data_IF_450995807519
#
_entry.id   IF_450995807519
#
_cell.length_a   1.000
_cell.length_b   1.000
_cell.length_c   1.000
_cell.angle_alpha   90.00
_cell.angle_beta   90.00
_cell.angle_gamma   90.00
#
_symmetry.space_group_name_H-M   'P 1'
#
loop_
_entity.id
_entity.type
_entity.pdbx_description
1 polymer ?
#
# COMPACT_ATOMS: atom_id res chain seq x y z
N UNK A 1 -0.83 12.52 25.73
CA UNK A 1 0.14 14.20 25.24
C UNK A 1 0.15 12.94 23.89
N UNK A 2 -0.68 13.47 22.23
CA UNK A 2 -0.87 12.60 21.14
C UNK A 2 -0.05 13.14 20.38
N UNK A 3 -0.37 12.08 19.33
CA UNK A 3 0.65 11.39 17.87
C UNK A 3 1.24 12.56 17.40
N UNK A 4 2.33 12.74 16.82
CA UNK A 4 2.88 13.23 15.17
C UNK A 4 3.57 12.37 15.07
N UNK A 5 3.28 11.82 13.74
CA UNK A 5 4.07 10.53 12.87
C UNK A 5 4.70 11.96 11.90
N UNK A 6 5.76 12.56 11.66
CA UNK A 6 6.69 13.38 11.06
C UNK A 6 6.58 13.95 9.42
N UNK A 7 4.74 14.81 9.20
CA UNK A 7 4.28 14.72 8.13
C UNK A 7 5.14 16.24 8.14
N UNK A 8 5.56 16.66 6.58
CA UNK A 8 6.52 18.07 6.71
C UNK A 8 5.03 19.20 6.92
N UNK A 9 5.25 19.66 7.73
CA UNK A 9 4.75 21.07 7.97
C UNK A 9 5.16 22.04 6.87
N UNK A 10 4.58 22.36 5.55
CA UNK A 10 4.43 23.52 5.09
C UNK A 10 3.25 24.23 5.29
N UNK A 11 4.38 25.70 6.05
CA UNK A 11 3.00 26.26 6.33
C UNK A 11 2.48 27.27 5.29
N UNK A 12 1.18 26.98 5.21
CA UNK A 12 0.48 27.90 4.21
C UNK A 12 -0.37 28.83 4.91
N UNK A 13 0.02 30.00 4.97
CA UNK A 13 -0.27 31.15 5.85
C UNK A 13 -1.48 32.11 4.67
N UNK A 14 -2.90 31.75 5.01
CA UNK A 14 -3.81 32.17 4.37
C UNK A 14 -4.20 33.69 5.13
N UNK A 15 -4.29 34.73 4.94
CA UNK A 15 -4.97 35.81 5.57
C UNK A 15 -6.20 36.29 5.01
N UNK A 16 -7.36 36.24 4.92
CA UNK A 16 -8.72 36.51 4.50
C UNK A 16 -8.81 38.18 4.89
N UNK A 17 -9.10 39.19 3.77
CA UNK A 17 -9.45 40.15 3.96
C UNK A 17 -10.06 41.39 4.80
N UNK A 18 -9.42 42.47 4.51
CA UNK A 18 -10.90 43.69 4.40
C UNK A 18 -10.23 44.85 4.28
N UNK A 19 -10.64 45.30 2.83
CA UNK A 19 -11.51 47.21 2.85
C UNK A 19 -11.05 47.08 1.13
N UNK A 20 -12.30 47.49 0.45
CA UNK A 20 -11.76 47.58 -1.00
C UNK A 20 -11.59 48.73 -1.55
N UNK A 21 -11.45 48.79 -3.20
CA UNK A 21 -11.74 49.52 -3.89
C UNK A 21 -11.40 49.22 -5.35
N UNK A 22 -12.51 49.68 -6.44
CA UNK A 22 -12.51 49.39 -7.58
C UNK A 22 -11.81 49.03 -8.93
N UNK A 23 -11.62 48.51 -9.60
CA UNK A 23 -10.72 48.70 -10.62
C UNK A 23 -10.82 46.71 -11.69
N UNK A 24 -10.81 47.44 -12.83
CA UNK A 24 -11.82 46.87 -14.15
C UNK A 24 -11.18 46.00 -14.59
N UNK A 25 -11.87 45.25 -15.59
CA UNK A 25 -11.49 43.88 -16.43
C UNK A 25 -10.24 43.89 -16.95
N UNK A 26 -9.05 43.12 -17.18
CA UNK A 26 -8.59 42.59 -17.88
C UNK A 26 -8.54 41.01 -17.81
N UNK A 27 -9.24 40.66 -18.98
CA UNK A 27 -8.64 38.61 -19.14
C UNK A 27 -7.02 38.50 -19.30
N UNK A 28 -6.64 37.62 -17.85
CA UNK A 28 -5.47 37.03 -17.91
C UNK A 28 -5.41 35.78 -18.56
N UNK A 29 -4.25 36.01 -19.57
CA UNK A 29 -4.37 35.25 -20.59
C UNK A 29 -2.46 34.69 -20.28
N UNK A 30 -2.15 34.58 -19.26
CA UNK A 30 -0.97 34.23 -18.64
C UNK A 30 -1.07 32.75 -17.53
N UNK A 31 -2.37 31.99 -17.61
CA UNK A 31 -2.27 30.84 -16.89
C UNK A 31 -1.67 29.59 -17.91
N UNK A 32 -1.60 29.58 -18.88
CA UNK A 32 -1.30 28.48 -19.69
C UNK A 32 0.41 27.90 -20.15
N UNK A 33 1.11 29.19 -19.57
CA UNK A 33 2.30 29.62 -19.94
C UNK A 33 3.78 29.38 -18.89
N UNK A 34 2.79 28.37 -17.59
CA UNK A 34 4.20 28.53 -16.33
C UNK A 34 4.51 26.86 -16.60
N UNK A 35 4.33 26.02 -17.46
CA UNK A 35 4.69 24.80 -17.52
C UNK A 35 5.64 24.98 -18.52
N UNK A 36 6.40 25.91 -18.89
CA UNK A 36 7.63 26.01 -19.94
C UNK A 36 9.38 26.67 -19.91
N UNK A 37 9.41 26.79 -18.60
CA UNK A 37 10.72 27.64 -18.55
C UNK A 37 11.55 27.09 -17.11
N UNK A 38 11.99 25.80 -17.15
CA UNK A 38 13.38 25.28 -16.39
C UNK A 38 13.50 24.09 -17.03
N UNK A 39 14.05 23.64 -17.92
CA UNK A 39 14.55 22.91 -18.37
C UNK A 39 15.87 23.59 -19.67
N UNK A 40 17.09 23.25 -18.72
CA UNK A 40 18.05 23.72 -19.42
C UNK A 40 18.95 22.53 -20.20
N UNK A 41 19.37 22.30 -20.92
CA UNK A 41 19.35 21.51 -22.51
C UNK A 41 20.63 21.01 -22.02
N UNK A 42 20.52 19.46 -21.05
CA UNK A 42 21.36 18.08 -21.42
C UNK A 42 20.87 17.34 -20.66
N UNK A 43 21.03 15.99 -21.23
CA UNK A 43 20.03 14.94 -21.24
C UNK A 43 18.61 15.19 -21.06
N UNK A 44 18.04 14.96 -22.71
CA UNK A 44 17.29 14.42 -23.47
C UNK A 44 16.81 12.77 -23.39
N UNK A 45 16.79 12.20 -22.27
CA UNK A 45 16.32 11.08 -22.03
C UNK A 45 14.71 10.61 -23.16
N UNK A 46 14.45 10.63 -24.01
CA UNK A 46 13.06 9.98 -24.43
C UNK A 46 12.63 9.43 -23.46
N UNK A 47 11.87 9.65 -22.57
CA UNK A 47 10.66 8.99 -21.60
C UNK A 47 9.46 8.58 -22.81
N UNK A 48 9.51 7.11 -22.37
CA UNK A 48 8.66 6.21 -23.06
C UNK A 48 7.29 6.80 -22.50
N UNK A 49 6.79 8.09 -22.65
CA UNK A 49 5.18 8.07 -22.22
C UNK A 49 4.44 7.58 -23.50
N UNK A 50 3.04 6.75 -22.77
CA UNK A 50 2.20 6.54 -24.01
C UNK A 50 1.35 7.85 -24.60
N UNK A 51 1.66 8.45 -25.41
CA UNK A 51 0.46 9.00 -25.49
C UNK A 51 -0.78 9.46 -25.54
N UNK A 52 -1.12 10.37 -24.57
CA UNK A 52 -2.90 10.25 -24.02
C UNK A 52 -2.66 10.38 -23.22
N UNK A 53 -4.13 10.90 -21.99
CA UNK A 53 -3.95 10.57 -20.90
C UNK A 53 -5.28 9.56 -20.36
N UNK A 54 -4.38 8.36 -20.55
CA UNK A 54 -4.87 7.15 -20.37
C UNK A 54 -5.84 6.84 -18.43
N UNK A 55 -5.12 7.83 -17.71
CA UNK A 55 -5.45 7.71 -16.21
C UNK A 55 -6.50 9.34 -16.25
N UNK A 56 -7.32 9.07 -15.90
CA UNK A 56 -7.95 10.37 -15.58
C UNK A 56 -8.16 10.30 -14.37
N UNK A 57 -8.00 11.84 -13.47
CA UNK A 57 -8.45 12.51 -12.45
C UNK A 57 -9.53 12.25 -12.21
N UNK A 58 -10.19 11.52 -11.29
CA UNK A 58 -11.47 11.66 -10.79
C UNK A 58 -11.76 12.63 -10.37
N UNK A 59 -12.63 13.73 -10.07
CA UNK A 59 -12.58 15.06 -9.77
C UNK A 59 -14.31 15.49 -9.93
N UNK A 60 -14.53 16.07 -8.59
CA UNK A 60 -14.00 16.17 -7.28
C UNK A 60 -13.86 15.52 -6.81
N UNK A 61 -12.61 15.22 -5.85
CA UNK A 61 -12.24 14.46 -5.14
C UNK A 61 -13.28 14.03 -3.99
N UNK A 62 -13.69 12.51 -3.36
CA UNK A 62 -14.92 12.45 -2.99
C UNK A 62 -14.73 12.72 -1.55
N UNK A 63 -13.17 13.05 -1.36
CA UNK A 63 -12.98 13.31 0.26
C UNK A 63 -11.57 13.70 0.21
N UNK A 64 -11.39 15.11 1.23
CA UNK A 64 -9.98 15.75 1.54
C UNK A 64 -8.75 14.87 2.09
N UNK A 65 -9.45 13.54 2.76
CA UNK A 65 -8.59 12.74 3.94
C UNK A 65 -7.60 11.57 2.86
N UNK A 66 -6.49 11.44 3.55
CA UNK A 66 -5.57 10.55 3.01
C UNK A 66 -6.59 9.33 2.85
N UNK A 67 -6.05 8.49 2.04
CA UNK A 67 -6.33 7.22 1.55
C UNK A 67 -5.27 6.23 1.62
N UNK A 68 -5.49 5.19 2.56
CA UNK A 68 -4.39 3.75 3.09
C UNK A 68 -4.57 2.28 2.27
N UNK A 69 -5.33 2.03 1.85
CA UNK A 69 -5.86 0.86 1.31
C UNK A 69 -7.40 0.91 0.23
N UNK A 70 -7.32 0.03 -0.65
CA UNK A 70 -7.74 0.16 -1.25
C UNK A 70 -8.30 -1.56 -1.95
N UNK A 71 -9.20 -1.77 -2.18
CA UNK A 71 -9.68 -3.34 -3.12
C UNK A 71 -10.42 -3.25 -4.14
N UNK A 72 -10.74 -3.87 -4.96
CA UNK A 72 -11.65 -4.11 -6.26
C UNK A 72 -12.24 -5.25 -6.11
N UNK A 73 -13.32 -5.75 -6.62
CA UNK A 73 -13.73 -7.06 -7.21
C UNK A 73 -14.33 -7.21 -8.89
N UNK A 74 -14.11 -6.24 -9.23
CA UNK A 74 -13.92 -5.87 -10.85
C UNK A 74 -14.07 -5.47 -11.43
N UNK A 75 -13.89 -4.86 -12.59
CA UNK A 75 -13.61 -3.69 -13.80
C UNK A 75 -14.51 -2.65 -12.95
N UNK A 76 -15.46 -2.38 -12.42
CA UNK A 76 -16.52 -0.87 -11.93
C UNK A 76 -16.58 -0.81 -10.45
N UNK A 77 -16.38 -1.80 -9.99
CA UNK A 77 -16.81 -1.80 -8.26
C UNK A 77 -15.02 -2.08 -7.76
N UNK A 78 -15.09 -0.91 -7.29
CA UNK A 78 -14.19 -1.05 -5.91
C UNK A 78 -14.09 0.18 -4.79
N UNK A 79 -13.42 -0.19 -3.55
CA UNK A 79 -13.35 0.64 -2.48
C UNK A 79 -11.98 0.75 -1.92
N UNK A 80 -11.82 2.13 -1.10
CA UNK A 80 -11.05 2.58 -0.95
C UNK A 80 -11.12 3.22 0.27
N UNK A 81 -10.60 3.32 1.77
CA UNK A 81 -10.04 3.25 2.84
C UNK A 81 -9.37 4.33 3.28
N UNK A 82 -9.40 5.35 4.57
CA UNK A 82 -8.31 5.55 4.94
C UNK A 82 -8.71 7.00 6.49
N UNK A 83 -7.87 7.91 6.03
CA UNK A 83 -8.21 8.67 7.92
C UNK A 83 -9.60 9.37 8.05
N UNK A 84 -9.67 9.33 9.39
CA UNK A 84 -11.07 10.04 9.46
C UNK A 84 -12.51 9.22 9.49
N UNK A 85 -12.63 8.06 9.42
CA UNK A 85 -13.83 7.10 8.86
C UNK A 85 -13.70 7.21 7.19
N UNK A 86 -12.73 7.52 6.52
CA UNK A 86 -13.01 7.88 5.19
C UNK A 86 -13.20 5.97 4.51
N UNK A 87 -14.55 6.07 3.85
CA UNK A 87 -14.86 4.71 2.90
C UNK A 87 -15.30 5.69 2.02
N UNK A 88 -14.65 5.11 0.74
CA UNK A 88 -15.47 5.53 -0.37
C UNK A 88 -15.77 4.26 -1.31
N UNK A 89 -16.58 4.35 -2.09
CA UNK A 89 -17.02 3.07 -3.30
C UNK A 89 -17.16 3.84 -4.81
N UNK A 90 -17.30 2.74 -5.44
CA UNK A 90 -17.39 3.42 -7.23
C UNK A 90 -18.26 1.94 -7.28
N UNK A 91 -18.99 1.63 -8.55
CA UNK A 91 -19.87 0.48 -8.92
C UNK A 91 -19.83 0.92 -10.42
N UNK A 92 -19.28 2.24 -11.23
CA UNK A 92 -19.67 2.57 -12.47
C UNK A 92 -17.82 2.95 -12.93
N UNK A 93 -16.63 2.10 -12.32
CA UNK A 93 -15.72 2.23 -13.32
C UNK A 93 -14.97 3.65 -12.48
N UNK A 94 -14.82 4.30 -11.45
CA UNK A 94 -14.89 5.21 -10.32
C UNK A 94 -15.36 6.62 -10.94
N UNK A 95 -16.51 6.57 -12.16
CA UNK A 95 -17.36 7.48 -12.63
C UNK A 95 -17.74 8.54 -11.97
N UNK A 96 -18.32 7.93 -10.96
CA UNK A 96 -18.86 8.13 -10.04
C UNK A 96 -18.39 7.68 -8.74
N UNK A 97 -17.54 8.28 -7.50
CA UNK A 97 -16.97 7.95 -6.11
C UNK A 97 -17.97 8.35 -5.05
N UNK A 98 -18.84 7.73 -4.66
CA UNK A 98 -19.94 7.48 -3.27
C UNK A 98 -19.08 7.54 -2.10
N UNK A 99 -19.13 8.41 -1.29
CA UNK A 99 -18.67 8.74 0.21
C UNK A 99 -19.84 7.83 0.76
N UNK A 100 -19.18 6.86 1.57
CA UNK A 100 -19.82 5.78 2.50
C UNK A 100 -19.87 6.02 3.76
N UNK A 101 -21.10 6.09 4.46
CA UNK A 101 -21.12 6.28 6.17
C UNK A 101 -20.57 5.20 7.09
N UNK A 102 -19.28 5.36 7.46
CA UNK A 102 -18.46 4.47 8.41
C UNK A 102 -19.02 5.11 9.98
N UNK A 103 -19.42 4.10 10.65
CA UNK A 103 -19.90 4.71 11.68
C UNK A 103 -18.58 4.93 12.88
N UNK A 104 -17.60 4.84 12.42
CA UNK A 104 -16.11 5.82 13.34
C UNK A 104 -15.70 6.47 12.57
N UNK A 105 -14.94 7.53 13.26
CA UNK A 105 -14.19 8.43 12.66
C UNK A 105 -12.65 7.96 12.97
N UNK A 106 -12.29 7.73 12.65
CA UNK A 106 -11.01 6.85 12.94
C UNK A 106 -10.10 6.86 11.90
N UNK A 107 -8.63 6.36 12.28
CA UNK A 107 -7.89 5.99 10.48
C UNK A 107 -8.01 4.60 10.34
N UNK A 108 -8.76 4.78 9.18
CA UNK A 108 -8.30 3.07 8.57
C UNK A 108 -7.43 2.73 7.86
N UNK A 109 -7.11 1.53 8.25
CA UNK A 109 -5.53 1.30 7.88
C UNK A 109 -5.61 -0.39 6.80
N UNK A 110 -6.52 -0.84 6.82
CA UNK A 110 -6.62 -2.30 5.78
C UNK A 110 -7.85 -2.20 5.67
N UNK A 111 -8.15 -2.60 4.33
CA UNK A 111 -9.50 -3.22 3.76
C UNK A 111 -9.57 -4.73 3.12
N UNK A 112 -9.92 -5.41 3.27
CA UNK A 112 -10.02 -6.88 2.36
C UNK A 112 -11.69 -7.36 1.56
N UNK A 113 -11.59 -7.94 0.66
CA UNK A 113 -12.85 -8.78 0.14
C UNK A 113 -12.77 -9.54 0.04
N UNK A 114 -14.14 -10.64 0.67
CA UNK A 114 -14.42 -12.29 0.19
C UNK A 114 -15.02 -12.58 -1.06
N UNK A 115 -15.61 -11.36 -1.20
CA UNK A 115 -17.00 -11.26 -2.29
C UNK A 115 -17.57 -9.66 -2.41
N UNK A 116 -18.01 -9.31 -3.88
CA UNK A 116 -18.22 -7.88 -4.23
C UNK A 116 -19.35 -7.16 -2.68
N UNK A 117 -19.75 -8.29 -2.30
CA UNK A 117 -20.90 -7.52 -1.31
C UNK A 117 -20.20 -7.79 0.07
N UNK A 118 -19.22 -8.53 0.73
CA UNK A 118 -18.37 -8.48 1.85
C UNK A 118 -17.45 -8.36 1.70
N UNK A 119 -17.45 -7.49 2.53
CA UNK A 119 -15.85 -6.81 3.19
C UNK A 119 -15.42 -6.08 4.40
N UNK A 120 -14.46 -6.09 4.71
CA UNK A 120 -13.62 -6.14 6.50
C UNK A 120 -13.02 -4.88 5.89
N UNK A 121 -12.75 -3.76 7.17
CA UNK A 121 -11.77 -3.10 7.64
C UNK A 121 -11.29 -2.78 8.97
N UNK A 122 -10.19 -2.55 9.01
CA UNK A 122 -9.49 -2.26 10.58
C UNK A 122 -9.27 -1.24 10.16
N UNK A 123 -8.68 -0.51 11.89
CA UNK A 123 -7.75 0.54 11.96
C UNK A 123 -7.63 1.22 13.37
N UNK A 124 -7.48 2.05 13.83
CA UNK A 124 -7.33 2.56 14.90
C UNK A 124 -8.59 1.81 16.12
N UNK A 125 -7.99 2.29 17.48
CA UNK A 125 -8.77 1.76 18.36
C UNK A 125 -9.78 0.38 18.39
N UNK A 126 -8.77 -0.28 17.76
CA UNK A 126 -9.33 -1.69 17.78
C UNK A 126 -10.58 -1.92 16.58
N UNK A 127 -10.96 -0.78 15.57
CA UNK A 127 -12.08 -0.76 14.84
C UNK A 127 -12.19 -2.09 14.12
N UNK A 128 -13.02 -2.67 14.09
CA UNK A 128 -13.37 -3.49 12.68
C UNK A 128 -14.98 -3.28 11.99
N UNK A 129 -14.66 -3.16 11.02
CA UNK A 129 -16.28 -3.10 10.06
C UNK A 129 -16.74 -4.08 9.38
N UNK A 130 -17.24 -3.98 9.16
CA UNK A 130 -17.67 -5.30 8.03
C UNK A 130 -19.30 -4.73 6.87
N UNK A 131 -19.58 -5.42 5.54
CA UNK A 131 -20.40 -4.86 4.89
C UNK A 131 -21.22 -6.06 4.45
N UNK A 132 -22.46 -6.48 4.13
CA UNK A 132 -22.86 -7.56 3.60
C UNK A 132 -23.71 -7.02 2.09
N UNK A 133 -23.65 -5.52 1.90
CA UNK A 133 -23.97 -5.38 0.61
C UNK A 133 -23.52 -4.16 0.02
N UNK A 134 -21.89 -4.74 -0.42
CA UNK A 134 -21.50 -4.14 -1.11
C UNK A 134 -20.44 -2.30 -0.47
N UNK A 135 -21.04 -2.24 0.30
CA UNK A 135 -20.71 -0.89 1.22
C UNK A 135 -21.72 -0.11 1.68
N UNK A 136 -22.85 -0.37 0.84
CA UNK A 136 -24.10 1.11 1.21
C UNK A 136 -24.59 0.99 2.68
N UNK A 137 -24.16 -0.44 3.44
CA UNK A 137 -24.04 -0.40 5.20
C UNK A 137 -23.40 -1.04 5.44
N UNK A 138 -22.59 -0.35 6.30
CA UNK A 138 -21.12 -0.56 7.46
C UNK A 138 -21.49 -0.85 8.92
N UNK A 139 -21.40 -2.14 9.19
CA UNK A 139 -21.38 -2.78 10.74
C UNK A 139 -19.95 -2.68 11.32
N UNK A 140 -19.85 -1.89 12.37
CA UNK A 140 -19.07 -2.15 13.81
C UNK A 140 -18.99 -3.56 14.25
N UNK A 141 -18.16 -4.69 14.02
CA UNK A 141 -18.17 -5.58 14.86
C UNK A 141 -17.28 -5.44 15.91
N UNK A 142 -17.50 -6.01 17.34
CA UNK A 142 -16.82 -5.69 18.18
C UNK A 142 -15.58 -6.59 18.66
N UNK A 143 -14.73 -5.71 18.42
CA UNK A 143 -13.30 -6.63 18.88
C UNK A 143 -12.79 -6.70 20.31
N UNK A 144 -13.48 -5.43 21.23
CA UNK A 144 -13.17 -5.49 22.72
C UNK A 144 -11.55 -4.75 22.97
N UNK A 145 -11.38 -4.40 21.94
CA UNK A 145 -10.30 -3.82 22.03
C UNK A 145 -9.79 -2.03 21.96
N UNK A 146 -8.92 -1.20 22.75
CA UNK A 146 -8.64 -0.12 21.91
C UNK A 146 -7.31 0.10 21.39
N UNK A 147 -6.41 -1.02 21.14
CA UNK A 147 -5.07 -1.04 20.56
C UNK A 147 -5.77 -0.25 19.19
N UNK A 148 -4.84 -0.41 18.37
CA UNK A 148 -4.75 -0.08 16.63
C UNK A 148 -4.52 -2.02 16.10
N UNK A 149 -5.39 -1.77 14.88
CA UNK A 149 -4.91 -3.01 14.32
C UNK A 149 -4.58 -2.38 12.93
N UNK A 150 -3.51 -3.07 12.22
CA UNK A 150 -2.68 -2.82 11.27
C UNK A 150 -2.96 -3.70 10.05
N UNK A 151 -3.42 -4.91 9.97
CA UNK A 151 -3.54 -5.55 8.83
C UNK A 151 -5.23 -6.59 9.33
N UNK A 152 -5.52 -6.83 8.15
CA UNK A 152 -6.90 -7.91 8.50
C UNK A 152 -6.72 -8.61 6.70
N UNK A 153 -7.47 -9.75 7.22
CA UNK A 153 -6.82 -11.07 6.11
C UNK A 153 -8.45 -12.18 6.28
N UNK A 154 -8.51 -12.15 5.27
CA UNK A 154 -9.77 -13.26 5.04
C UNK A 154 -9.17 -14.16 3.72
N UNK A 155 -9.69 -15.50 4.28
CA UNK A 155 -9.14 -16.47 3.31
C UNK A 155 -11.09 -17.08 2.37
N UNK A 156 -12.03 -16.59 3.08
CA UNK A 156 -13.52 -17.04 3.01
C UNK A 156 -14.64 -15.93 3.70
N UNK A 157 -15.14 -16.38 3.67
CA UNK A 157 -16.18 -15.48 4.52
C UNK A 157 -16.59 -15.97 5.56
N UNK A 158 -15.81 -16.98 6.13
CA UNK A 158 -16.07 -17.39 7.75
C UNK A 158 -14.78 -17.02 8.35
N UNK A 159 -13.80 -17.06 7.87
CA UNK A 159 -12.12 -17.10 8.19
C UNK A 159 -11.53 -15.64 7.94
N UNK A 160 -11.40 -15.26 9.01
CA UNK A 160 -10.45 -14.30 9.51
C UNK A 160 -9.64 -14.21 10.25
N UNK A 161 -8.22 -13.40 10.28
CA UNK A 161 -7.95 -12.73 11.39
C UNK A 161 -7.50 -10.89 11.05
N UNK A 162 -7.13 -10.33 12.45
CA UNK A 162 -6.28 -9.12 12.40
C UNK A 162 -5.28 -8.90 13.37
N UNK A 163 -4.78 -8.36 13.30
CA UNK A 163 -3.28 -7.97 13.48
C UNK A 163 -2.71 -6.56 14.03
N UNK A 164 -2.06 -6.61 15.09
CA UNK A 164 -2.07 -5.07 15.76
C UNK A 164 -0.89 -4.63 16.58
N UNK A 165 -1.20 -3.48 17.66
CA UNK A 165 -0.66 -3.58 18.77
C UNK A 165 -0.02 -4.29 19.39
N UNK A 166 1.11 -4.10 20.64
CA UNK A 166 0.76 -4.87 21.82
C UNK A 166 0.90 -6.54 21.50
N UNK A 167 1.29 -6.83 20.36
CA UNK A 167 1.09 -8.14 19.71
C UNK A 167 -0.74 -8.89 19.49
N UNK A 168 -1.47 -8.00 19.25
CA UNK A 168 -2.74 -8.43 19.28
C UNK A 168 -2.89 -9.41 18.23
N UNK A 169 -3.42 -10.66 18.41
CA UNK A 169 -4.37 -11.57 17.16
C UNK A 169 -5.80 -11.46 17.51
N UNK A 170 -6.52 -11.28 16.41
CA UNK A 170 -8.02 -11.44 16.46
C UNK A 170 -8.10 -12.78 15.66
N UNK A 171 -9.47 -13.59 15.87
CA UNK A 171 -9.60 -14.67 14.34
C UNK A 171 -11.05 -14.51 14.70
N UNK A 172 -12.07 -14.45 13.83
CA UNK A 172 -13.17 -15.13 13.44
C UNK A 172 -13.65 -16.66 12.46
N UNK A 173 -14.39 -17.54 13.09
CA UNK A 173 -14.82 -18.08 11.97
C UNK A 173 -15.89 -18.39 11.90
N UNK A 174 -16.76 -17.55 12.21
CA UNK A 174 -17.99 -17.16 11.50
C UNK A 174 -18.55 -16.13 10.80
N UNK A 175 -17.64 -15.62 10.14
CA UNK A 175 -17.73 -14.14 9.65
C UNK A 175 -17.95 -12.94 9.92
N UNK A 176 -17.37 -13.01 11.28
CA UNK A 176 -17.09 -12.06 12.17
C UNK A 176 -17.85 -11.32 13.22
N UNK A 177 -19.21 -12.43 13.10
CA UNK A 177 -19.88 -12.48 14.14
C UNK A 177 -19.58 -12.57 15.63
N UNK A 178 -18.28 -13.22 15.56
CA UNK A 178 -17.73 -13.17 17.28
C UNK A 178 -16.18 -13.19 16.59
N UNK A 179 -15.35 -12.45 17.38
CA UNK A 179 -13.83 -11.93 17.30
C UNK A 179 -12.93 -12.63 18.66
N UNK A 180 -12.82 -13.68 18.40
CA UNK A 180 -11.71 -14.28 19.32
C UNK A 180 -10.18 -13.95 19.74
N UNK A 181 -10.08 -12.97 20.67
CA UNK A 181 -8.37 -12.76 21.42
C UNK A 181 -7.63 -14.09 21.41
N UNK A 182 -6.64 -13.99 20.22
CA UNK A 182 -6.01 -15.11 20.77
C UNK A 182 -4.72 -14.73 21.78
N UNK A 183 -4.05 -16.17 22.17
CA UNK A 183 -2.77 -15.93 23.35
C UNK A 183 -1.88 -15.49 22.54
N UNK A 184 -1.90 -14.45 23.43
CA UNK A 184 -0.52 -13.25 22.64
C UNK A 184 0.76 -13.81 22.65
N UNK A 185 1.87 -13.89 21.71
CA UNK A 185 2.86 -14.80 21.41
C UNK A 185 3.70 -14.29 22.63
N UNK A 186 4.56 -14.98 22.90
CA UNK A 186 5.70 -14.55 24.02
C UNK A 186 6.63 -13.52 23.52
N UNK A 187 6.60 -12.30 24.31
CA UNK A 187 7.54 -11.16 24.19
C UNK A 187 7.30 -10.35 22.90
N UNK A 188 6.08 -10.52 22.53
CA UNK A 188 4.97 -9.40 21.86
C UNK A 188 4.36 -8.10 22.18
N UNK A 189 4.53 -8.12 23.63
CA UNK A 189 2.96 -7.19 24.38
C UNK A 189 3.73 -5.80 23.86
N UNK A 190 4.98 -5.78 23.82
CA UNK A 190 5.43 -4.17 23.24
C UNK A 190 5.59 -4.36 21.69
N UNK A 191 5.07 -4.61 20.54
CA UNK A 191 5.55 -5.09 19.48
C UNK A 191 4.52 -4.69 19.43
N UNK A 192 4.47 -4.56 17.33
CA UNK A 192 3.69 -4.67 16.33
C UNK A 192 3.86 -5.46 15.31
N UNK A 193 2.30 -6.21 14.87
CA UNK A 193 2.37 -7.14 14.37
C UNK A 193 1.52 -6.15 12.80
N UNK A 194 2.43 -6.24 12.34
CA UNK A 194 2.22 -5.52 11.10
C UNK A 194 1.42 -5.96 9.91
N UNK A 195 2.22 -7.21 9.64
CA UNK A 195 0.87 -8.25 8.10
C UNK A 195 0.91 -9.23 8.87
N UNK A 196 -0.15 -10.15 8.53
CA UNK A 196 -0.82 -11.44 8.50
C UNK A 196 -1.23 -11.87 6.94
N UNK A 197 -0.60 -13.02 6.85
CA UNK A 197 -1.15 -14.45 5.61
C UNK A 197 -1.41 -15.46 5.96
N UNK A 198 -2.42 -15.59 5.91
CA UNK A 198 -3.23 -17.32 5.74
C UNK A 198 -3.05 -17.76 4.15
N UNK A 199 -2.97 -18.93 4.16
CA UNK A 199 -3.59 -19.71 2.84
C UNK A 199 -4.24 -20.87 3.33
N UNK A 200 -4.74 -21.05 4.82
CA UNK A 200 -5.89 -22.02 4.81
C UNK A 200 -6.46 -21.49 6.21
N UNK A 201 -7.41 -22.32 6.26
CA UNK A 201 -7.90 -22.00 8.13
C UNK A 201 -7.32 -22.39 9.01
N UNK A 202 -6.22 -23.08 8.95
CA UNK A 202 -5.12 -23.49 10.00
C UNK A 202 -3.61 -22.93 9.63
N UNK A 203 -3.25 -22.78 8.32
CA UNK A 203 -1.56 -22.67 8.15
C UNK A 203 -1.58 -20.97 7.45
N UNK A 204 -0.89 -20.04 8.54
CA UNK A 204 -0.79 -19.16 8.50
C UNK A 204 0.84 -18.48 8.51
N UNK A 205 0.85 -17.22 8.81
CA UNK A 205 2.05 -16.44 8.65
C UNK A 205 1.55 -15.02 9.50
N UNK A 206 2.28 -14.65 10.81
CA UNK A 206 2.59 -13.33 10.61
C UNK A 206 4.04 -12.62 10.80
N UNK A 207 3.92 -11.58 10.61
CA UNK A 207 5.42 -10.57 10.64
C UNK A 207 5.31 -9.25 11.80
N UNK A 208 6.44 -8.48 12.40
CA UNK A 208 6.36 -7.66 13.06
C UNK A 208 7.93 -7.61 13.40
N UNK A 209 7.65 -7.13 14.45
CA UNK A 209 9.09 -5.94 15.27
C UNK A 209 8.85 -4.90 15.63
N UNK A 210 9.52 -3.90 16.02
CA UNK A 210 9.57 -2.65 16.70
C UNK A 210 8.64 -1.95 17.02
N UNK A 211 8.75 -1.02 18.00
CA UNK A 211 7.34 -0.11 18.08
C UNK A 211 7.55 0.72 16.82
N UNK A 212 6.74 2.04 16.95
CA UNK A 212 7.11 3.61 16.27
C UNK A 212 8.38 3.97 16.63
N UNK A 213 8.37 3.77 17.76
CA UNK A 213 10.36 4.96 18.26
C UNK A 213 10.95 3.83 18.60
N UNK A 214 11.49 2.48 18.65
CA UNK A 214 12.18 1.78 18.49
C UNK A 214 12.70 0.71 17.08
N UNK A 215 13.97 0.13 17.21
CA UNK A 215 14.46 -0.62 16.20
C UNK A 215 14.71 -1.87 16.90
N UNK A 216 13.66 -2.15 17.36
CA UNK A 216 13.56 -3.58 18.39
C UNK A 216 13.56 -4.96 17.12
N UNK A 217 14.58 -5.15 16.49
CA UNK A 217 14.32 -6.00 15.36
C UNK A 217 12.88 -6.53 14.61
N UNK A 218 12.86 -7.79 14.42
CA UNK A 218 12.09 -8.38 13.53
C UNK A 218 11.59 -9.47 14.22
N UNK A 219 10.34 -9.87 13.66
CA UNK A 219 9.59 -11.70 13.58
C UNK A 219 9.43 -12.04 12.34
N UNK A 220 9.23 -13.36 12.67
CA UNK A 220 8.36 -14.46 11.62
C UNK A 220 7.83 -15.66 12.69
N UNK A 221 6.61 -15.32 12.47
CA UNK A 221 5.68 -16.61 13.15
C UNK A 221 4.86 -17.34 12.61
N UNK A 222 4.70 -18.55 12.31
CA UNK A 222 3.82 -19.69 11.35
C UNK A 222 3.07 -19.89 12.67
N UNK A 223 1.77 -20.81 11.88
CA UNK A 223 0.88 -21.16 12.70
C UNK A 223 0.49 -22.35 11.72
N UNK A 224 -0.37 -23.66 12.67
CA UNK A 224 -1.03 -24.59 11.78
C UNK A 224 -2.39 -25.26 12.22
N UNK A 225 -2.29 -24.32 13.66
CA UNK A 225 -3.48 -24.72 14.09
C UNK A 225 -4.79 -23.26 13.65
N UNK A 226 -4.35 -22.20 13.03
CA UNK A 226 -5.52 -20.92 12.65
C UNK A 226 -5.46 -19.84 13.82
N UNK A 227 -3.88 -20.15 14.66
CA UNK A 227 -3.14 -18.64 15.44
C UNK A 227 -3.12 -18.96 16.68
N UNK A 228 -4.32 -20.17 17.10
CA UNK A 228 -4.10 -20.88 18.46
C UNK A 228 -2.51 -20.93 19.28
N UNK A 229 -1.85 -21.51 18.30
CA UNK A 229 -0.06 -21.30 18.73
C UNK A 229 0.39 -20.66 17.48
N UNK A 230 1.45 -20.43 18.08
CA UNK A 230 2.27 -19.59 16.76
C UNK A 230 3.87 -20.33 17.27
N UNK A 231 4.40 -20.67 16.14
CA UNK A 231 6.00 -21.20 16.50
C UNK A 231 6.60 -20.23 15.90
N UNK A 232 7.80 -19.44 16.43
CA UNK A 232 9.07 -18.91 15.57
C UNK A 232 9.75 -19.43 14.62
N UNK A 233 9.96 -18.51 13.61
CA UNK A 233 10.98 -19.34 12.70
C UNK A 233 11.62 -18.12 12.17
N UNK A 234 11.70 -17.36 12.82
CA UNK A 234 12.62 -16.40 12.57
C UNK A 234 12.78 -15.13 13.43
N UNK A 235 13.77 -14.36 14.26
CA UNK A 235 13.83 -13.36 15.29
C UNK A 235 15.06 -12.72 14.80
N UNK A 236 15.04 -11.25 15.40
CA UNK A 236 16.05 -10.84 15.51
C UNK A 236 15.74 -9.30 16.47
N UNK A 237 16.74 -8.76 17.34
CA UNK A 237 16.59 -7.95 18.61
C UNK A 237 17.81 -7.01 17.84
N UNK A 238 18.21 -7.09 16.26
CA UNK A 238 18.63 -6.06 16.01
C UNK A 238 18.26 -5.95 14.24
N UNK A 239 17.95 -4.29 13.62
CA UNK A 239 17.75 -4.86 12.40
C UNK A 239 15.76 -3.76 12.11
N UNK A 240 15.52 -4.06 11.35
CA UNK A 240 14.35 -3.02 10.84
C UNK A 240 13.38 -4.15 10.65
N UNK A 241 11.98 -3.46 11.38
CA UNK A 241 10.84 -4.34 11.38
C UNK A 241 9.81 -4.82 9.94
N UNK A 242 9.54 -6.13 10.02
CA UNK A 242 9.34 -6.63 9.08
C UNK A 242 7.83 -6.19 9.00
N UNK A 243 7.36 -5.71 7.82
CA UNK A 243 5.77 -4.60 7.08
C UNK A 243 4.77 -6.08 6.75
N UNK A 244 5.43 -6.64 5.67
CA UNK A 244 4.28 -7.66 5.55
C UNK A 244 4.89 -8.97 4.86
N UNK A 245 4.00 -9.92 4.75
CA UNK A 245 4.47 -11.24 4.69
C UNK A 245 3.29 -11.85 3.38
N UNK A 246 3.92 -12.22 2.54
CA UNK A 246 3.14 -13.04 1.09
C UNK A 246 3.80 -14.42 0.81
N UNK A 247 2.68 -15.59 0.95
CA UNK A 247 3.07 -16.74 0.36
C UNK A 247 2.24 -16.98 -0.63
N UNK A 248 2.65 -17.32 -1.90
CA UNK A 248 1.54 -18.08 -2.88
C UNK A 248 1.39 -19.83 -2.76
N UNK A 249 1.80 -20.44 -1.89
CA UNK A 249 1.88 -21.33 -1.12
C UNK A 249 1.79 -22.14 -0.04
N UNK A 250 2.06 -23.27 0.36
CA UNK A 250 2.46 -23.78 1.64
C UNK A 250 3.89 -23.62 2.07
N UNK A 251 4.66 -23.87 1.07
CA UNK A 251 6.25 -23.82 0.90
C UNK A 251 7.35 -22.71 0.56
N UNK A 252 6.60 -21.13 -0.47
CA UNK A 252 7.34 -20.57 -0.95
C UNK A 252 6.52 -19.32 -0.22
N UNK A 253 7.30 -18.58 0.16
CA UNK A 253 7.12 -16.94 0.92
C UNK A 253 8.41 -16.50 1.31
N UNK A 254 7.78 -14.86 1.04
CA UNK A 254 8.24 -14.01 1.07
C UNK A 254 8.30 -12.86 2.67
N UNK A 255 8.91 -12.33 3.41
CA UNK A 255 8.96 -10.92 4.28
C UNK A 255 9.98 -9.88 3.88
N UNK A 256 8.95 -8.70 4.02
CA UNK A 256 10.25 -7.77 3.78
C UNK A 256 9.47 -6.38 4.43
N UNK A 257 10.26 -5.15 4.77
CA UNK A 257 10.60 -5.09 6.04
C UNK A 257 11.71 -3.31 6.03
N UNK A 258 11.70 -3.01 7.19
CA UNK A 258 12.91 -1.53 7.34
C UNK A 258 14.16 -2.13 7.39
N UNK A 259 15.35 -1.04 6.96
CA UNK A 259 16.21 -1.61 7.11
C UNK A 259 16.97 -2.72 6.88
N UNK A 260 16.56 -2.95 5.31
CA UNK A 260 17.49 -3.89 4.78
C UNK A 260 16.71 -5.81 4.64
N UNK A 261 15.39 -5.32 5.87
CA UNK A 261 15.19 -6.54 6.13
C UNK A 261 14.04 -7.42 5.43
N UNK A 262 14.74 -8.63 4.77
CA UNK A 262 14.32 -9.15 3.71
C UNK A 262 14.22 -10.56 3.38
N UNK A 263 13.51 -11.42 3.25
CA UNK A 263 13.81 -13.27 3.93
C UNK A 263 13.08 -13.64 2.98
N UNK A 264 13.18 -14.64 2.18
CA UNK A 264 12.78 -15.80 1.57
C UNK A 264 12.36 -16.88 2.30
N UNK A 265 11.32 -17.86 1.94
CA UNK A 265 11.35 -19.47 2.20
C UNK A 265 10.86 -20.18 0.84
N UNK A 266 11.21 -21.41 0.84
CA UNK A 266 11.03 -22.35 -0.49
C UNK A 266 10.34 -24.00 0.37
N UNK A 267 10.20 -23.64 1.68
CA UNK A 267 10.37 -24.85 2.86
C UNK A 267 9.22 -25.01 3.79
N UNK A 268 8.41 -23.73 3.84
CA UNK A 268 7.12 -23.48 4.69
C UNK A 268 7.69 -22.93 5.88
N UNK A 269 8.87 -22.42 5.76
CA UNK A 269 9.42 -21.48 6.91
C UNK A 269 10.14 -21.93 7.72
N UNK A 270 10.58 -23.40 7.29
CA UNK A 270 11.57 -24.00 8.26
C UNK A 270 12.78 -23.44 8.00
N UNK A 271 13.08 -23.21 6.79
CA UNK A 271 13.96 -22.00 7.17
C UNK A 271 13.72 -20.64 6.38
N UNK A 272 14.72 -19.17 7.17
CA UNK A 272 14.05 -18.00 6.06
C UNK A 272 15.79 -18.00 5.50
N UNK A 273 16.11 -17.73 4.44
CA UNK A 273 16.97 -17.68 4.18
C UNK A 273 16.82 -15.63 3.36
N UNK A 274 18.26 -15.15 3.95
CA UNK A 274 17.75 -13.34 3.75
C UNK A 274 18.49 -13.11 2.27
N UNK A 275 17.88 -12.03 1.60
CA UNK A 275 18.22 -11.67 0.10
C UNK A 275 18.30 -10.20 0.28
N UNK A 276 19.02 -10.00 -0.67
CA UNK A 276 19.29 -8.47 -0.77
C UNK A 276 18.99 -7.58 -2.40
N UNK A 277 17.62 -7.24 -2.33
CA UNK A 277 17.60 -6.91 -3.66
C UNK A 277 18.05 -5.81 -4.11
N UNK A 278 18.69 -5.18 -3.28
CA UNK A 278 19.58 -3.82 -3.23
C UNK A 278 20.72 -3.70 -3.45
N UNK A 279 21.40 -4.35 -2.87
CA UNK A 279 22.92 -4.08 -2.55
C UNK A 279 23.86 -5.10 -3.71
N UNK A 280 23.05 -5.64 -4.41
CA UNK A 280 23.29 -6.13 -5.68
C UNK A 280 23.19 -5.77 -7.38
N UNK A 281 22.42 -4.66 -7.06
CA UNK A 281 22.24 -3.87 -8.23
C UNK A 281 22.92 -2.19 -7.87
N UNK A 282 22.33 -1.36 -6.93
CA UNK A 282 23.11 0.19 -7.10
C UNK A 282 23.36 0.19 -4.91
N UNK A 283 23.77 -0.86 -4.54
CA UNK A 283 24.63 -0.32 -3.11
C UNK A 283 23.53 0.13 -2.09
N UNK A 284 23.47 0.16 -0.39
CA UNK A 284 23.27 0.89 0.81
C UNK A 284 22.10 0.22 0.84
N UNK A 285 20.94 1.13 1.96
CA UNK A 285 20.11 0.13 2.73
C UNK A 285 18.68 0.51 2.25
N UNK A 286 17.76 -0.23 1.92
CA UNK A 286 16.48 0.02 1.71
C UNK A 286 15.54 -0.36 2.77
N UNK A 287 14.46 0.44 2.37
CA UNK A 287 13.22 0.30 3.33
C UNK A 287 12.22 0.02 2.25
N UNK A 288 11.65 -1.59 2.49
CA UNK A 288 10.68 -2.30 1.91
C UNK A 288 9.28 -2.25 2.12
N UNK A 289 8.36 -1.53 1.16
CA UNK A 289 6.85 -1.27 2.14
C UNK A 289 6.01 -2.67 1.48
N UNK A 290 6.23 -3.17 0.71
CA UNK A 290 5.64 -4.33 0.20
C UNK A 290 6.38 -5.48 -0.76
N UNK A 291 6.04 -6.66 -0.92
CA UNK A 291 6.05 -7.72 -1.45
C UNK A 291 5.00 -8.44 -2.20
N UNK A 292 5.00 -8.84 -3.59
CA UNK A 292 3.79 -9.78 -3.86
C UNK A 292 4.47 -10.20 -5.18
N UNK A 293 3.94 -11.63 -4.68
CA UNK A 293 4.49 -12.69 -5.49
C UNK A 293 3.69 -13.25 -6.28
N UNK A 294 3.69 -13.44 -7.79
CA UNK A 294 2.80 -14.20 -8.61
C UNK A 294 2.06 -15.62 -8.52
N UNK A 295 3.70 -16.77 -8.44
CA UNK A 295 3.58 -17.95 -8.24
C UNK A 295 5.38 -17.42 -7.90
N UNK A 296 5.74 -18.66 -8.02
CA UNK A 296 7.21 -19.34 -7.04
C UNK A 296 8.01 -18.57 -7.89
N UNK A 297 8.05 -17.98 -8.83
CA UNK A 297 8.91 -17.70 -9.50
C UNK A 297 9.15 -15.66 -9.95
N UNK A 298 7.89 -15.48 -10.10
CA UNK A 298 7.51 -14.02 -10.50
C UNK A 298 6.70 -13.19 -9.56
N UNK A 299 7.36 -12.25 -9.58
CA UNK A 299 7.26 -11.37 -8.14
C UNK A 299 8.32 -10.04 -7.75
N UNK A 300 7.76 -8.94 -7.25
CA UNK A 300 7.73 -7.15 -7.13
C UNK A 300 8.51 -7.37 -5.38
N UNK A 301 9.26 -6.62 -5.25
CA UNK A 301 9.10 -5.59 -4.23
C UNK A 301 8.92 -4.60 -4.43
N UNK A 302 8.51 -3.55 -3.60
CA UNK A 302 8.70 -2.04 -3.62
C UNK A 302 9.17 -1.09 -2.49
N UNK A 303 10.11 -0.17 -2.42
CA UNK A 303 9.88 0.41 -1.40
C UNK A 303 11.03 1.55 -1.83
N UNK A 304 11.71 2.19 -0.60
CA UNK A 304 12.34 3.62 -1.10
C UNK A 304 14.17 3.38 0.08
N UNK A 305 15.22 3.72 -0.19
CA UNK A 305 16.17 4.30 0.48
C UNK A 305 16.96 5.26 0.13
N UNK A 306 17.12 5.49 1.73
CA UNK A 306 18.39 7.09 1.16
C UNK A 306 19.65 7.37 0.00
N UNK A 307 19.74 8.08 -1.05
CA UNK A 307 20.38 8.62 -2.12
C UNK A 307 21.99 8.55 -1.10
N UNK A 308 22.89 7.42 -1.63
CA UNK A 308 24.49 7.75 -1.45
C UNK A 308 25.13 8.57 -1.87
N UNK A 309 24.19 9.49 -2.31
CA UNK A 309 25.33 10.95 -2.53
C UNK A 309 24.86 11.85 -1.71
N UNK A 310 23.75 12.25 -1.59
CA UNK A 310 23.28 13.06 -0.03
C UNK A 310 22.91 12.53 1.04
N UNK A 311 22.45 11.32 1.21
CA UNK A 311 22.04 10.71 2.53
C UNK A 311 21.20 11.17 2.82
N UNK A 312 20.06 12.37 2.75
CA UNK A 312 18.77 12.79 2.92
C UNK A 312 17.72 12.59 1.71
N UNK A 313 18.33 12.15 1.18
CA UNK A 313 17.13 12.01 -0.22
C UNK A 313 16.38 10.85 -0.58
N UNK A 314 15.44 10.34 -0.19
CA UNK A 314 14.63 9.14 -0.87
C UNK A 314 14.55 8.74 -2.38
N UNK A 315 15.27 7.30 -2.40
CA UNK A 315 15.11 6.95 -3.86
C UNK A 315 14.48 5.85 -3.68
N UNK A 316 13.62 5.43 -5.09
CA UNK A 316 12.45 4.87 -4.40
C UNK A 316 12.78 3.20 -5.56
N UNK A 317 12.32 2.25 -5.46
CA UNK A 317 12.62 1.25 -5.62
C UNK A 317 11.34 0.03 -6.15
N UNK A 318 11.58 -0.27 -7.32
CA UNK A 318 10.41 -1.29 -7.84
C UNK A 318 11.33 -2.08 -8.04
N UNK A 319 11.94 -3.68 -7.82
CA UNK A 319 12.69 -4.29 -8.27
C UNK A 319 11.67 -5.50 -8.81
N UNK A 320 12.15 -6.58 -9.34
CA UNK A 320 11.30 -7.35 -10.11
C UNK A 320 12.12 -8.91 -10.05
N UNK A 321 11.52 -9.80 -10.25
CA UNK A 321 12.14 -11.27 -9.66
C UNK A 321 11.71 -12.30 -10.67
N UNK A 322 12.45 -12.64 -11.74
CA UNK A 322 11.53 -13.85 -12.18
C UNK A 322 12.20 -14.97 -12.32
N UNK A 323 13.16 -15.53 -11.23
CA UNK A 323 13.77 -16.79 -10.50
C UNK A 323 13.47 -16.40 -8.90
N UNK A 324 12.16 -16.29 -8.25
CA UNK A 324 11.91 -16.63 -6.91
C UNK A 324 12.84 -15.86 -6.57
N UNK A 325 13.04 -14.87 -6.58
CA UNK A 325 14.29 -14.26 -6.02
C UNK A 325 15.41 -14.10 -5.64
N UNK A 326 15.69 -15.00 -6.35
CA UNK A 326 17.37 -15.46 -6.59
C UNK A 326 18.46 -14.03 -6.62
N UNK A 327 17.52 -13.69 -8.19
CA UNK A 327 18.51 -12.52 -8.51
C UNK A 327 17.03 -11.18 -8.72
N UNK A 328 17.58 -9.93 -8.72
CA UNK A 328 16.65 -8.56 -8.67
C UNK A 328 17.24 -8.09 -9.83
N UNK A 329 16.13 -7.27 -10.63
CA UNK A 329 16.70 -6.34 -11.35
C UNK A 329 15.41 -5.14 -11.13
N UNK A 330 16.30 -3.70 -11.16
CA UNK A 330 15.67 -2.36 -11.01
C UNK A 330 14.80 -2.36 -12.17
N UNK A 331 13.45 -1.91 -12.19
CA UNK A 331 12.67 -1.49 -13.20
C UNK A 331 12.66 -0.11 -13.53
N UNK A 332 13.45 0.87 -12.44
CA UNK A 332 14.00 1.90 -13.27
C UNK A 332 15.05 1.86 -14.14
N UNK A 333 15.44 2.18 -14.99
CA UNK A 333 16.91 2.72 -15.51
C UNK A 333 17.21 3.89 -14.21
N UNK A 334 18.59 4.06 -14.18
CA UNK A 334 18.98 5.13 -13.10
C UNK A 334 18.72 6.64 -13.56
N UNK A 335 17.82 6.82 -14.01
CA UNK A 335 17.68 8.24 -15.22
C UNK A 335 15.98 8.89 -14.86
N UNK A 336 15.23 7.90 -14.23
CA UNK A 336 13.66 8.98 -13.72
C UNK A 336 13.19 8.52 -12.25
N UNK A 337 12.74 7.92 -11.91
CA UNK A 337 12.50 7.44 -10.78
C UNK A 337 13.75 7.89 -9.50
N UNK A 338 14.88 7.58 -9.84
CA UNK A 338 16.10 7.83 -9.36
C UNK A 338 16.36 9.44 -9.57
N UNK A 339 16.22 10.07 -10.55
CA UNK A 339 16.50 11.76 -10.94
C UNK A 339 15.57 12.72 -10.58
N UNK A 340 14.32 11.99 -10.64
CA UNK A 340 13.25 13.16 -9.56
C UNK A 340 13.19 12.88 -7.96
N UNK A 341 13.32 13.92 -7.60
CA UNK A 341 13.05 14.75 -6.14
C UNK A 341 11.43 14.12 -5.75
N UNK A 342 11.78 13.00 -4.11
CA UNK A 342 10.81 13.27 -3.60
C UNK A 342 9.44 11.84 -4.25
N UNK A 343 9.98 10.85 -5.28
CA UNK A 343 9.37 10.22 -6.08
C UNK A 343 8.71 8.19 -5.12
N UNK A 344 7.67 8.37 -4.27
CA UNK A 344 6.95 7.58 -3.75
C UNK A 344 6.30 6.04 -4.72
N UNK A 345 6.23 4.83 -4.15
CA UNK A 345 5.47 4.07 -4.49
C UNK A 345 4.60 3.12 -3.49
N UNK A 346 3.47 3.27 -3.82
CA UNK A 346 2.31 3.11 -2.51
C UNK A 346 1.76 1.67 -3.08
N UNK A 347 1.51 1.67 -3.69
CA UNK A 347 0.70 0.50 -4.19
C UNK A 347 1.03 -0.31 -5.37
N UNK A 348 1.32 -1.80 -5.42
CA UNK A 348 1.38 -2.29 -7.23
C UNK A 348 -0.21 -3.36 -7.20
N UNK A 349 -0.70 -3.08 -8.07
CA UNK A 349 -1.52 -3.93 -9.02
C UNK A 349 -1.09 -4.60 -9.63
N UNK A 350 -1.76 -5.95 -10.13
CA UNK A 350 -1.07 -7.20 -11.11
C UNK A 350 -2.68 -7.90 -11.57
N UNK A 351 -2.40 -8.05 -12.95
CA UNK A 351 -3.81 -8.57 -13.85
C UNK A 351 -2.93 -10.13 -13.79
N UNK A 352 -1.89 -10.00 -14.56
CA UNK A 352 -1.67 -10.98 -14.78
C UNK A 352 -0.24 -11.29 -14.85
N UNK A 353 0.51 -12.35 -15.89
CA UNK A 353 2.08 -12.71 -15.32
C UNK A 353 2.64 -11.77 -16.40
N UNK A 354 1.76 -11.12 -16.99
CA UNK A 354 2.23 -9.94 -18.09
C UNK A 354 2.32 -8.74 -17.83
N UNK A 355 1.20 -8.21 -17.03
CA UNK A 355 0.59 -7.19 -16.83
C UNK A 355 0.36 -6.37 -15.56
N UNK A 356 1.18 -5.03 -14.92
CA UNK A 356 0.78 -4.93 -13.75
C UNK A 356 1.35 -3.46 -13.83
N UNK A 357 0.94 -2.96 -12.66
CA UNK A 357 0.77 -1.01 -12.82
C UNK A 357 1.32 -1.18 -11.12
N UNK A 358 2.19 -0.37 -11.45
CA UNK A 358 2.55 0.98 -10.01
C UNK A 358 2.45 1.96 -9.58
N UNK A 359 1.42 2.27 -8.59
CA UNK A 359 1.11 3.86 -8.59
C UNK A 359 2.54 4.09 -7.62
N UNK A 360 2.58 5.55 -8.12
CA UNK A 360 3.44 6.30 -7.70
C UNK A 360 2.99 7.66 -7.17
N UNK A 361 4.30 8.56 -7.04
CA UNK A 361 4.10 10.60 -6.44
C UNK A 361 3.49 10.79 -7.87
N UNK A 362 3.07 12.30 -7.39
CA UNK A 362 3.01 13.38 -8.66
C UNK A 362 2.41 12.29 -9.73
N UNK A 363 1.42 11.73 -9.53
CA UNK A 363 0.59 11.39 -10.43
C UNK A 363 0.71 10.72 -11.53
N UNK A 364 2.07 9.97 -11.25
CA UNK A 364 2.30 8.87 -12.41
C UNK A 364 2.14 7.66 -11.75
N UNK A 365 1.74 6.72 -12.93
CA UNK A 365 1.20 5.13 -12.64
C UNK A 365 1.94 4.81 -13.70
N UNK A 366 2.79 3.89 -13.49
CA UNK A 366 3.60 2.84 -14.37
C UNK A 366 2.93 1.59 -14.71
N UNK A 367 2.80 1.38 -16.14
CA UNK A 367 1.91 -0.26 -16.76
C UNK A 367 3.17 -0.68 -17.35
N UNK A 368 3.43 -2.21 -16.84
CA UNK A 368 4.15 -3.11 -17.70
C UNK A 368 3.11 -3.98 -18.41
N UNK A 369 2.96 -4.14 -19.43
CA UNK A 369 2.69 -5.45 -20.35
C UNK A 369 3.31 -6.63 -20.60
N UNK A 370 4.42 -6.77 -20.67
CA UNK A 370 5.87 -7.81 -21.25
C UNK A 370 6.19 -8.39 -19.99
N UNK A 371 5.51 -8.20 -18.36
CA UNK A 371 5.96 -8.98 -16.90
C UNK A 371 7.29 -8.72 -16.59
N UNK A 372 6.99 -7.16 -16.87
CA UNK A 372 7.67 -6.46 -15.73
C UNK A 372 9.34 -5.67 -16.22
N UNK A 373 9.40 -6.69 -17.86
CA UNK A 373 10.78 -6.23 -18.54
C UNK A 373 10.59 -4.37 -18.85
N UNK A 374 9.44 -4.28 -19.60
CA UNK A 374 9.78 -2.83 -19.86
C UNK A 374 8.02 -2.29 -19.02
N UNK A 375 8.76 -0.89 -18.80
CA UNK A 375 7.37 -0.10 -18.40
C UNK A 375 7.03 1.40 -18.85
N UNK A 376 5.79 1.76 -18.83
CA UNK A 376 5.71 3.00 -19.51
C UNK A 376 4.73 3.71 -18.55
N UNK A 377 5.43 5.36 -18.44
CA UNK A 377 4.81 6.35 -17.68
C UNK A 377 3.76 6.59 -18.08
N UNK A 378 2.45 6.72 -17.06
CA UNK A 378 0.98 7.41 -17.22
C UNK A 378 1.42 8.65 -16.27
N UNK A 379 0.79 9.45 -16.69
CA UNK A 379 0.29 10.78 -16.29
C UNK A 379 -1.61 10.61 -15.76
N UNK A 380 -1.74 11.23 -14.40
CA UNK A 380 -3.22 11.50 -13.90
C UNK A 380 -3.41 13.15 -14.07
N UNK A 381 -2.77 13.36 -14.51
CA UNK A 381 -2.28 15.14 -14.73
C UNK A 381 -2.93 15.80 -13.42
N UNK A 382 -2.12 15.23 -12.24
CA UNK A 382 -1.76 15.83 -10.94
C UNK A 382 -0.62 15.58 -10.01
N UNK A 383 -0.02 16.41 -8.92
CA UNK A 383 0.90 16.34 -8.41
C UNK A 383 0.78 15.72 -7.36
N UNK A 384 -0.11 15.24 -6.84
CA UNK A 384 -0.55 14.44 -5.33
C UNK A 384 -0.12 12.88 -5.64
N UNK A 385 -0.11 12.50 -4.33
CA UNK A 385 0.84 11.29 -4.34
C UNK A 385 0.02 9.57 -4.06
N UNK A 386 0.05 8.82 -5.05
CA UNK A 386 -0.42 8.04 -4.72
C UNK A 386 -0.35 6.51 -3.43
N UNK A 387 -0.84 6.46 -2.96
CA UNK A 387 -0.68 5.54 -1.99
C UNK A 387 -1.32 3.71 -2.32
N UNK A 388 -2.17 3.57 -3.14
CA UNK A 388 -3.04 2.50 -3.30
C UNK A 388 -3.22 2.35 -4.80
N UNK A 389 -3.08 1.00 -5.80
CA UNK A 389 -3.22 0.35 -6.47
C UNK A 389 -3.85 -0.80 -6.62
N UNK A 390 -5.33 -0.51 -7.15
CA UNK A 390 -6.12 -1.66 -7.77
C UNK A 390 -6.35 -2.32 -8.94
N UNK A 391 -6.75 -3.26 -9.30
CA UNK A 391 -7.20 -3.45 -10.62
C UNK A 391 -8.47 -4.21 -11.18
N UNK A 392 -9.20 -4.19 -11.12
CA UNK A 392 -10.72 -4.90 -11.38
C UNK A 392 -10.28 -5.92 -12.59
N UNK A 393 -10.01 -5.47 -13.59
CA UNK A 393 -9.45 -6.58 -14.64
C UNK A 393 -8.02 -5.81 -15.50
N UNK A 394 -8.36 -6.13 -16.72
CA UNK A 394 -6.51 -5.99 -17.45
C UNK A 394 -6.52 -4.57 -18.03
N UNK A 395 -7.66 -4.18 -17.78
CA UNK A 395 -8.06 -2.33 -18.61
C UNK A 395 -8.60 -1.39 -17.38
N UNK A 396 -9.22 -2.09 -16.53
CA UNK A 396 -9.92 -1.11 -15.33
C UNK A 396 -9.25 -1.14 -14.15
N UNK A 397 -8.69 0.06 -13.49
CA UNK A 397 -7.73 -0.15 -12.39
C UNK A 397 -7.96 1.49 -11.96
N UNK A 398 -7.85 1.42 -10.60
CA UNK A 398 -7.67 2.73 -9.87
C UNK A 398 -6.94 3.08 -9.14
N UNK A 399 -6.28 4.67 -8.94
CA UNK A 399 -5.16 4.40 -7.93
C UNK A 399 -5.43 6.19 -6.57
N UNK A 400 -5.58 5.40 -5.54
CA UNK A 400 -5.54 6.14 -4.78
C UNK A 400 -4.18 6.87 -3.44
N UNK A 401 -4.90 8.14 -3.43
CA UNK A 401 -3.70 9.53 -2.69
C UNK A 401 -3.69 10.15 -2.11
N UNK A 402 -3.17 10.81 -1.74
CA UNK A 402 -3.00 12.49 -0.69
C UNK A 402 -4.47 13.27 -0.92
N UNK A 403 -5.20 13.70 -0.31
CA UNK A 403 -6.10 14.60 -0.06
C UNK A 403 -7.58 13.71 -1.01
N UNK A 404 -7.66 12.69 -0.78
CA UNK A 404 -8.47 12.05 -1.54
C UNK A 404 -8.61 12.03 -2.90
N UNK A 405 -7.63 11.94 -3.35
CA UNK A 405 -7.14 11.33 -4.82
C UNK A 405 -7.42 10.39 -5.25
N UNK A 406 -8.47 10.44 -6.39
CA UNK A 406 -8.18 9.06 -7.30
C UNK A 406 -8.08 9.24 -8.76
N UNK A 407 -7.49 8.38 -9.47
CA UNK A 407 -7.19 8.68 -10.81
C UNK A 407 -7.75 7.00 -11.31
N UNK A 408 -8.59 6.75 -12.64
CA UNK A 408 -8.71 6.05 -13.19
C UNK A 408 -8.55 5.61 -14.41
N UNK A 409 -8.47 4.27 -14.68
CA UNK A 409 -8.04 4.10 -16.33
C UNK A 409 -9.17 2.76 -16.86
N UNK A 410 -9.39 2.94 -17.80
CA UNK A 410 -10.52 2.36 -18.98
C UNK A 410 -10.49 1.38 -19.78
N UNK A 411 -8.65 1.73 -20.12
CA UNK A 411 -8.14 0.89 -21.12
C UNK A 411 -6.49 0.38 -20.46
N UNK A 412 -6.53 0.59 -19.55
CA UNK A 412 -5.23 -0.07 -18.65
C UNK A 412 -4.42 0.75 -18.54
N UNK A 413 -4.22 1.25 -19.45
CA UNK A 413 -3.47 2.86 -19.92
C UNK A 413 -2.29 2.41 -20.26
#
# INVERSE_FOLDING_TARGET
MRNLYPFCRVIAVAVFMLLGMSGTIAQDTQQQNVAKEHLSVEDTVTLNFIPGEPWRRQAPAPTAFPIHSMTSSDANTAWAVGDSGTIIATTDGGENWVLQTSPREVNLWSVTLTDVNHLWICGEDGVILTTTDGGQTWQEQASGLTTDLFSIHFIDAQHGWAVGEEGTILRTTDGGNFWLLLPQISGTSNRYLRGVHFISATEGWLVGGGTATSTNGYFIYHTTDGGYTWTEQKKSSSGGSLTTVSFVDTLYGWAVGYQGSAFQTTNGGATWTAFDPVSSIIGGTANYLGVKFLDQQRGFIWGWRYSSESGLERKYLLLQTTDGGTSWTSFAPESYCEKQEGFYIGGLAVADTTTWWAGCTRGIIYRTTDGGHNWLGQTAATAADFYGVSFGDRDHGWAVGQYGLIAHTADGG
#
